data_IF_575091401453
#
_entry.id   IF_575091401453
#
_cell.length_a   1.000
_cell.length_b   1.000
_cell.length_c   1.000
_cell.angle_alpha   90.00
_cell.angle_beta   90.00
_cell.angle_gamma   90.00
#
_symmetry.space_group_name_H-M   'P 1'
#
loop_
_entity.id
_entity.type
_entity.pdbx_description
1 polymer ?
#
# COMPACT_ATOMS: atom_id res chain seq x y z
N UNK A 1 -4.64 -63.35 45.17
CA UNK A 1 -4.01 -61.66 44.73
C UNK A 1 -5.06 -61.45 43.39
N UNK A 2 -6.11 -60.43 43.72
CA UNK A 2 -7.22 -60.55 42.55
C UNK A 2 -6.83 -60.05 41.79
N UNK A 3 -7.81 -59.86 40.39
CA UNK A 3 -7.36 -59.52 38.88
C UNK A 3 -8.02 -57.73 39.44
N UNK A 4 -8.24 -57.43 40.57
CA UNK A 4 -8.67 -55.70 40.74
C UNK A 4 -6.84 -55.16 40.78
N UNK A 5 -6.38 -56.29 41.90
CA UNK A 5 -4.57 -55.42 41.70
C UNK A 5 -4.09 -55.29 40.67
N UNK A 6 -4.71 -56.20 39.85
CA UNK A 6 -3.35 -56.06 38.61
C UNK A 6 -4.17 -54.81 37.53
N UNK A 7 -5.15 -54.83 37.63
CA UNK A 7 -6.20 -53.32 37.04
C UNK A 7 -5.36 -52.04 37.27
N UNK A 8 -5.33 -52.18 38.99
CA UNK A 8 -4.25 -50.55 40.07
C UNK A 8 -3.21 -50.63 39.59
N UNK A 9 -2.58 -51.36 39.60
CA UNK A 9 -1.17 -51.51 38.99
C UNK A 9 -1.25 -51.12 37.33
N UNK A 10 -1.73 -51.28 36.70
CA UNK A 10 -1.67 -51.24 34.92
C UNK A 10 -2.45 -49.40 35.29
N UNK A 11 -3.23 -48.89 35.65
CA UNK A 11 -3.98 -48.08 35.78
C UNK A 11 -2.69 -46.97 36.61
N UNK A 12 -2.22 -47.19 37.33
CA UNK A 12 -0.76 -46.13 37.80
C UNK A 12 -0.06 -46.26 36.74
N UNK A 13 0.35 -47.58 36.60
CA UNK A 13 1.56 -47.41 35.22
C UNK A 13 1.37 -46.61 33.71
N UNK A 14 -0.10 -46.60 33.32
CA UNK A 14 -0.74 -45.55 32.66
C UNK A 14 -0.37 -44.01 33.27
N UNK A 15 -0.54 -43.95 33.81
CA UNK A 15 -0.97 -42.54 34.76
C UNK A 15 0.38 -41.96 34.76
N UNK A 16 1.61 -42.90 35.08
CA UNK A 16 3.38 -42.46 35.10
C UNK A 16 3.59 -42.18 33.53
N UNK A 17 3.08 -43.45 32.59
CA UNK A 17 3.40 -42.98 31.23
C UNK A 17 2.59 -41.79 30.98
N UNK A 18 1.42 -41.80 31.03
CA UNK A 18 1.08 -40.41 30.57
C UNK A 18 1.83 -38.83 31.04
N UNK A 19 2.32 -38.86 32.48
CA UNK A 19 2.37 -37.74 33.16
C UNK A 19 4.01 -38.06 32.20
N UNK A 20 4.28 -38.68 32.27
CA UNK A 20 6.13 -38.33 31.68
C UNK A 20 5.90 -37.72 30.27
N UNK A 21 5.53 -38.54 29.41
CA UNK A 21 4.89 -38.04 28.01
C UNK A 21 4.58 -37.16 27.81
N UNK A 22 3.41 -36.17 28.66
CA UNK A 22 3.06 -34.86 28.96
C UNK A 22 4.61 -34.15 29.07
N UNK A 23 5.46 -34.57 30.14
CA UNK A 23 6.30 -33.73 30.60
C UNK A 23 7.64 -33.21 29.26
N UNK A 24 7.41 -34.86 28.41
CA UNK A 24 8.51 -35.13 27.36
C UNK A 24 7.94 -33.72 26.10
N UNK A 25 6.41 -33.98 26.00
CA UNK A 25 5.82 -33.24 25.22
C UNK A 25 6.04 -31.15 25.79
N UNK A 26 6.08 -30.98 27.11
CA UNK A 26 6.31 -29.92 27.43
C UNK A 26 7.56 -29.34 27.11
N UNK A 27 8.65 -30.33 27.69
CA UNK A 27 9.73 -29.64 26.81
C UNK A 27 10.04 -30.06 25.33
N UNK A 28 9.97 -30.61 24.58
CA UNK A 28 9.61 -30.56 23.31
C UNK A 28 9.28 -29.17 22.71
N UNK A 29 7.90 -28.94 23.48
CA UNK A 29 7.27 -27.41 22.82
C UNK A 29 8.62 -26.11 23.57
N UNK A 30 8.60 -26.13 24.71
CA UNK A 30 9.77 -24.78 24.66
C UNK A 30 11.23 -24.98 23.89
N UNK A 31 11.42 -26.34 23.45
CA UNK A 31 12.50 -26.16 22.50
C UNK A 31 12.41 -25.58 21.41
N UNK A 32 11.34 -26.06 20.73
CA UNK A 32 10.57 -25.46 19.42
C UNK A 32 10.27 -24.26 19.17
N UNK A 33 9.80 -23.89 20.36
CA UNK A 33 9.69 -22.22 20.83
C UNK A 33 11.29 -21.03 20.54
N UNK A 34 11.57 -21.69 21.87
CA UNK A 34 13.10 -21.15 21.08
C UNK A 34 13.37 -20.87 20.10
N UNK A 35 13.50 -22.53 19.31
CA UNK A 35 14.56 -22.34 17.79
C UNK A 35 13.12 -21.30 16.98
N UNK A 36 12.00 -21.28 17.08
CA UNK A 36 11.40 -20.46 16.50
C UNK A 36 11.46 -18.75 16.33
N UNK A 37 11.74 -18.28 17.73
CA UNK A 37 11.98 -17.11 18.58
C UNK A 37 13.43 -16.88 17.31
N UNK A 38 14.50 -17.93 17.70
CA UNK A 38 15.94 -17.39 16.58
C UNK A 38 15.58 -17.28 15.63
N UNK A 39 14.69 -17.98 14.70
CA UNK A 39 14.57 -17.68 13.12
C UNK A 39 14.34 -16.25 12.93
N UNK A 40 13.23 -15.93 13.95
CA UNK A 40 12.70 -14.94 13.49
C UNK A 40 13.64 -13.68 13.83
N UNK A 41 14.33 -13.54 15.32
CA UNK A 41 15.37 -12.49 15.30
C UNK A 41 16.55 -12.83 13.89
N UNK A 42 16.65 -13.64 13.88
CA UNK A 42 18.06 -14.19 12.53
C UNK A 42 17.49 -13.01 10.70
N UNK A 43 15.39 -13.77 10.70
CA UNK A 43 15.24 -13.24 9.61
C UNK A 43 15.13 -11.65 9.32
N UNK A 44 14.86 -11.23 11.07
CA UNK A 44 14.51 -9.57 11.70
C UNK A 44 16.57 -8.93 11.36
N UNK A 45 17.17 -9.59 11.40
CA UNK A 45 18.69 -9.02 11.29
C UNK A 45 19.09 -9.14 10.01
N UNK A 46 18.75 -10.21 9.39
CA UNK A 46 19.20 -10.19 7.82
C UNK A 46 18.55 -9.42 6.81
N UNK A 47 17.17 -9.22 6.65
CA UNK A 47 16.31 -8.42 6.49
C UNK A 47 17.52 -6.74 6.57
N UNK A 48 17.54 -6.28 7.69
CA UNK A 48 17.96 -4.90 8.34
C UNK A 48 19.04 -4.85 7.64
N UNK A 49 20.25 -6.06 7.52
CA UNK A 49 21.34 -6.46 7.13
C UNK A 49 21.40 -5.77 5.36
N UNK A 50 20.41 -6.77 4.99
CA UNK A 50 20.56 -6.26 3.36
C UNK A 50 20.09 -5.19 2.87
N UNK A 51 19.10 -4.57 3.76
CA UNK A 51 18.71 -2.85 3.52
C UNK A 51 20.08 -1.90 3.43
N UNK A 52 20.81 -2.34 4.62
CA UNK A 52 21.99 -1.03 4.67
C UNK A 52 22.83 -1.97 3.83
N UNK A 53 23.30 -2.99 3.63
CA UNK A 53 24.21 -3.37 2.35
C UNK A 53 23.98 -2.23 1.13
N UNK A 54 22.70 -2.65 0.88
CA UNK A 54 21.86 -2.11 -0.42
C UNK A 54 22.49 -0.31 -0.46
N UNK A 55 22.03 0.18 0.74
CA UNK A 55 22.64 1.86 0.57
C UNK A 55 24.14 1.51 0.71
N UNK A 56 24.66 1.37 1.14
CA UNK A 56 26.57 1.39 1.54
C UNK A 56 26.90 1.24 0.06
N UNK A 57 26.40 -0.08 -0.71
CA UNK A 57 26.59 -0.42 -2.16
C UNK A 57 26.20 1.08 -3.14
N UNK A 58 25.26 1.70 -2.73
CA UNK A 58 24.59 3.06 -3.62
C UNK A 58 25.91 3.97 -3.01
N UNK A 59 25.77 4.43 -1.95
CA UNK A 59 26.33 5.21 -1.78
C UNK A 59 28.24 5.21 -1.84
N UNK A 60 28.89 3.87 -2.12
CA UNK A 60 29.95 3.44 -2.45
C UNK A 60 30.47 3.96 -3.53
N UNK A 61 29.66 3.26 -4.73
CA UNK A 61 29.35 3.24 -5.95
C UNK A 61 29.45 4.46 -6.37
N UNK A 62 28.72 5.82 -5.88
CA UNK A 62 28.25 6.51 -6.47
C UNK A 62 29.69 7.87 -6.26
N UNK A 63 30.14 8.49 -7.71
CA UNK A 63 31.40 9.28 -7.75
C UNK A 63 31.10 10.50 -6.97
N UNK A 64 32.20 10.23 -5.88
CA UNK A 64 32.65 11.62 -5.12
C UNK A 64 32.46 12.85 -5.72
N UNK A 65 31.51 13.78 -6.09
CA UNK A 65 31.53 15.48 -6.69
C UNK A 65 31.45 16.38 -5.24
N UNK A 66 32.43 17.09 -5.35
CA UNK A 66 32.49 18.53 -4.51
C UNK A 66 32.86 20.18 -5.57
N UNK A 67 31.72 20.99 -5.48
CA UNK A 67 32.11 22.11 -6.26
C UNK A 67 32.14 23.22 -4.94
N UNK A 68 31.68 23.05 -4.06
CA UNK A 68 31.79 24.61 -2.88
C UNK A 68 32.81 23.15 -1.65
N UNK A 69 33.26 24.80 -0.48
CA UNK A 69 33.68 24.01 0.75
C UNK A 69 32.66 23.67 1.60
N UNK A 70 31.51 23.75 1.53
CA UNK A 70 30.21 23.70 2.14
C UNK A 70 29.89 21.94 1.77
N UNK A 71 30.51 21.66 -0.25
CA UNK A 71 30.02 19.82 0.12
C UNK A 71 30.73 19.58 0.51
N UNK A 72 31.96 19.76 0.48
CA UNK A 72 33.40 18.95 1.43
C UNK A 72 33.37 18.99 2.40
N UNK A 73 32.89 19.84 3.28
CA UNK A 73 31.82 19.72 4.58
C UNK A 73 30.77 18.28 5.10
N UNK A 74 29.37 18.84 4.03
CA UNK A 74 28.63 17.68 3.82
C UNK A 74 29.47 16.31 3.57
N UNK A 75 30.28 16.37 2.87
CA UNK A 75 30.85 15.05 2.55
C UNK A 75 31.83 14.28 3.45
N UNK A 76 32.37 14.72 4.50
CA UNK A 76 33.17 14.64 6.08
C UNK A 76 32.10 13.98 6.58
N UNK A 77 30.91 14.92 6.95
CA UNK A 77 29.75 14.32 7.95
C UNK A 77 29.29 12.83 7.28
N UNK A 78 29.07 13.05 6.06
CA UNK A 78 28.40 11.81 5.28
C UNK A 78 29.26 10.36 5.75
N UNK A 79 30.93 11.00 5.42
CA UNK A 79 31.46 9.66 5.97
C UNK A 79 32.07 9.25 7.06
N UNK A 80 31.96 10.38 7.75
CA UNK A 80 31.58 9.89 9.79
C UNK A 80 30.42 8.74 9.51
N UNK A 81 29.02 9.49 9.13
CA UNK A 81 28.39 8.52 9.26
C UNK A 81 27.95 7.24 9.06
N UNK A 82 28.92 6.81 8.29
CA UNK A 82 28.89 5.40 7.08
C UNK A 82 30.06 5.19 7.52
N UNK A 83 30.94 5.61 8.83
CA UNK A 83 31.96 4.59 9.29
C UNK A 83 31.18 4.30 10.33
N UNK A 84 30.21 5.25 11.39
CA UNK A 84 29.57 4.58 12.23
C UNK A 84 28.77 3.12 11.72
N UNK A 85 28.11 3.45 10.88
CA UNK A 85 26.93 2.64 10.61
C UNK A 85 27.74 1.36 9.75
N UNK A 86 28.84 1.18 8.99
CA UNK A 86 29.69 0.39 8.98
C UNK A 86 30.32 -0.95 10.58
N UNK A 87 30.18 -0.18 11.80
CA UNK A 87 30.33 -0.40 12.50
C UNK A 87 28.99 -1.30 13.47
N UNK A 88 28.44 -0.96 12.93
CA UNK A 88 27.04 -1.45 13.42
C UNK A 88 26.56 -2.58 12.87
N UNK A 89 26.98 -2.29 11.37
CA UNK A 89 26.51 -3.75 10.04
C UNK A 89 27.62 -4.71 10.95
N UNK A 90 28.67 -4.81 11.10
CA UNK A 90 30.00 -5.60 11.21
C UNK A 90 29.39 -6.65 13.02
N UNK A 91 28.53 -5.59 13.82
CA UNK A 91 27.85 -6.25 14.69
C UNK A 91 27.26 -7.19 14.31
N UNK A 92 26.36 -6.39 13.57
CA UNK A 92 24.67 -7.49 13.08
C UNK A 92 25.00 -8.77 12.60
N UNK A 93 26.72 -8.60 11.27
CA UNK A 93 26.96 -9.52 10.98
C UNK A 93 27.63 -10.99 11.94
N UNK A 94 28.38 -10.42 12.93
CA UNK A 94 28.44 -11.02 13.94
C UNK A 94 27.40 -12.30 14.52
N UNK A 95 26.34 -11.15 14.94
CA UNK A 95 25.13 -11.44 15.43
C UNK A 95 24.61 -12.60 14.71
N UNK A 96 24.37 -12.91 13.08
CA UNK A 96 23.64 -13.51 12.30
C UNK A 96 24.77 -14.61 12.63
N UNK A 97 25.92 -14.46 12.34
CA UNK A 97 26.99 -15.66 12.06
C UNK A 97 26.38 -16.66 13.61
N UNK A 98 26.20 -16.24 14.95
CA UNK A 98 26.20 -16.29 16.43
C UNK A 98 25.11 -17.45 15.90
N UNK A 99 23.72 -16.61 15.48
CA UNK A 99 22.54 -17.45 15.24
C UNK A 99 22.19 -18.34 14.74
N UNK A 100 22.72 -18.22 13.48
CA UNK A 100 23.09 -19.48 12.44
C UNK A 100 23.76 -20.67 12.96
N UNK A 101 24.74 -20.50 13.59
CA UNK A 101 25.66 -21.62 14.65
C UNK A 101 24.58 -22.17 15.31
N UNK A 102 23.51 -21.22 16.28
CA UNK A 102 22.84 -21.87 16.97
C UNK A 102 21.65 -22.85 16.42
N UNK A 103 20.85 -22.28 15.65
CA UNK A 103 20.31 -22.66 15.09
C UNK A 103 20.31 -24.03 14.24
N UNK A 104 21.58 -24.23 13.82
CA UNK A 104 22.47 -25.25 13.28
C UNK A 104 22.45 -26.46 14.18
N UNK A 105 23.07 -26.13 15.76
CA UNK A 105 23.05 -27.24 16.56
C UNK A 105 21.57 -27.95 17.04
N UNK A 106 20.20 -27.41 16.74
CA UNK A 106 19.11 -28.31 16.94
C UNK A 106 19.18 -28.61 16.16
N UNK A 107 19.55 -29.41 14.81
CA UNK A 107 19.69 -29.94 13.62
C UNK A 107 17.96 -29.78 13.19
N UNK A 108 17.45 -28.52 13.00
CA UNK A 108 15.90 -28.41 12.19
C UNK A 108 16.39 -27.60 10.84
N UNK A 109 15.14 -27.47 10.26
CA UNK A 109 15.53 -27.15 8.80
C UNK A 109 15.69 -26.01 8.48
N UNK A 110 15.33 -25.71 7.26
CA UNK A 110 15.68 -23.91 6.45
C UNK A 110 14.49 -23.30 7.38
N UNK A 111 14.84 -21.96 7.95
CA UNK A 111 14.06 -20.68 8.23
C UNK A 111 13.04 -20.79 7.34
N UNK A 112 11.82 -20.75 7.97
CA UNK A 112 10.69 -20.28 7.11
C UNK A 112 10.11 -18.72 7.19
N UNK A 113 10.65 -17.90 7.85
CA UNK A 113 10.33 -16.53 8.16
C UNK A 113 11.30 -15.78 7.03
N UNK A 114 12.50 -15.96 6.13
CA UNK A 114 13.08 -15.46 5.26
C UNK A 114 13.73 -16.76 4.19
N UNK A 115 14.15 -16.25 2.89
CA UNK A 115 14.84 -16.99 2.06
C UNK A 115 16.42 -16.46 2.35
N UNK A 116 17.28 -15.42 2.87
CA UNK A 116 18.57 -15.14 3.36
C UNK A 116 18.92 -16.17 4.30
N UNK A 117 19.80 -17.35 3.33
CA UNK A 117 20.82 -17.71 4.11
C UNK A 117 22.13 -16.87 4.89
N UNK A 118 22.91 -17.75 5.82
CA UNK A 118 24.12 -16.92 6.05
C UNK A 118 25.23 -16.96 4.82
N UNK A 119 24.99 -18.35 3.82
CA UNK A 119 25.98 -18.36 3.23
C UNK A 119 25.87 -17.18 1.81
N UNK A 120 24.56 -16.63 1.54
CA UNK A 120 23.76 -15.24 0.72
C UNK A 120 24.61 -14.32 1.36
N UNK A 121 24.54 -13.97 2.41
CA UNK A 121 25.02 -12.73 3.05
C UNK A 121 26.20 -12.78 3.37
N UNK A 122 27.23 -13.48 3.85
CA UNK A 122 28.96 -13.82 3.75
C UNK A 122 28.94 -13.41 2.38
N UNK A 123 28.38 -13.64 1.18
CA UNK A 123 28.23 -13.50 -0.39
C UNK A 123 28.28 -12.02 -0.29
N UNK A 124 27.39 -11.45 0.12
CA UNK A 124 27.01 -9.88 0.13
C UNK A 124 28.27 -8.92 0.66
N UNK A 125 28.66 -9.28 1.51
CA UNK A 125 29.66 -8.84 2.77
C UNK A 125 30.89 -8.80 2.27
N UNK A 126 31.50 -10.18 1.47
CA UNK A 126 32.35 -10.05 0.75
C UNK A 126 32.37 -9.08 -0.75
N UNK A 127 31.47 -8.55 -1.22
CA UNK A 127 31.18 -7.90 -2.15
C UNK A 127 31.13 -6.60 -1.72
N UNK A 128 30.81 -5.91 -0.13
CA UNK A 128 31.17 -4.69 0.10
C UNK A 128 32.53 -4.62 0.15
N UNK A 129 33.24 -5.41 0.69
CA UNK A 129 35.01 -5.31 0.91
C UNK A 129 35.63 -4.99 0.02
N UNK A 130 35.23 -5.83 -1.17
CA UNK A 130 35.62 -5.45 -2.63
C UNK A 130 35.33 -4.19 -3.14
N UNK A 131 34.31 -3.78 -2.67
CA UNK A 131 33.49 -2.46 -3.40
C UNK A 131 34.29 -1.39 -2.85
N UNK A 132 34.50 -1.63 -1.33
CA UNK A 132 35.64 -0.46 -0.68
C UNK A 132 36.85 -0.23 -1.26
N UNK A 133 37.68 -1.71 -0.88
CA UNK A 133 38.92 -1.59 -1.54
C UNK A 133 39.18 -1.45 -2.78
N UNK A 134 38.24 -1.32 -3.96
CA UNK A 134 38.43 -0.60 -5.16
C UNK A 134 38.00 1.11 -5.10
N UNK A 135 36.96 1.58 -4.27
CA UNK A 135 36.40 2.72 -4.48
C UNK A 135 37.85 3.82 -3.96
N UNK A 136 38.65 3.08 -2.39
CA UNK A 136 39.43 3.30 -2.26
C UNK A 136 41.13 3.65 -3.01
N UNK A 137 41.06 2.89 -3.45
CA UNK A 137 42.35 2.35 -4.36
C UNK A 137 41.64 3.39 -5.84
N UNK A 138 40.56 3.41 -5.93
CA UNK A 138 40.25 4.63 -7.17
C UNK A 138 40.64 5.94 -6.64
N UNK A 139 39.96 6.52 -5.67
CA UNK A 139 40.73 7.60 -5.20
C UNK A 139 41.86 8.14 -4.88
N UNK A 140 42.55 6.86 -4.10
CA UNK A 140 44.03 7.14 -4.04
C UNK A 140 44.48 7.29 -5.39
N UNK A 141 44.24 6.53 -6.33
CA UNK A 141 44.73 6.93 -7.87
C UNK A 141 44.41 7.83 -8.19
N UNK A 142 43.36 8.35 -8.21
CA UNK A 142 43.09 9.69 -8.55
C UNK A 142 43.63 10.68 -7.83
N UNK A 143 43.84 10.54 -6.33
CA UNK A 143 44.55 11.82 -5.63
C UNK A 143 46.09 11.81 -6.38
N UNK A 144 47.02 10.89 -5.86
CA UNK A 144 48.02 10.51 -6.80
C UNK A 144 48.53 11.01 -7.92
N UNK A 145 47.41 10.50 -9.27
CA UNK A 145 47.46 11.08 -10.29
C UNK A 145 47.42 12.71 -10.12
N UNK A 146 46.62 13.62 -9.37
CA UNK A 146 46.39 14.50 -9.70
C UNK A 146 47.10 16.01 -8.83
N UNK A 147 47.59 15.77 -7.79
CA UNK A 147 48.02 16.79 -6.71
C UNK A 147 47.61 18.10 -7.29
N UNK A 148 46.36 18.21 -7.42
CA UNK A 148 45.62 19.79 -7.59
C UNK A 148 44.07 19.92 -6.58
N UNK A 149 43.61 21.17 -6.33
CA UNK A 149 42.44 21.45 -6.29
C UNK A 149 41.84 22.34 -7.11
N UNK A 150 41.94 22.19 -8.43
CA UNK A 150 41.13 23.04 -9.34
C UNK A 150 39.58 22.13 -9.70
N UNK A 151 39.20 22.40 -9.64
CA UNK A 151 37.45 22.14 -10.24
C UNK A 151 37.53 22.58 -11.69
N UNK A 152 37.08 21.35 -12.67
CA UNK A 152 37.49 21.67 -14.21
C UNK A 152 35.80 21.83 -14.58
N UNK A 153 35.38 22.89 -15.36
CA UNK A 153 34.40 23.32 -16.64
C UNK A 153 34.41 22.09 -17.55
N UNK A 154 33.21 21.77 -17.47
CA UNK A 154 33.21 20.45 -18.20
C UNK A 154 33.49 20.83 -19.70
N UNK A 155 34.05 20.35 -20.61
CA UNK A 155 34.06 20.10 -22.18
C UNK A 155 34.63 19.08 -22.53
N UNK A 156 33.81 17.71 -23.13
CA UNK A 156 34.69 17.07 -23.38
C UNK A 156 33.03 15.96 -23.93
N UNK A 157 32.49 15.94 -25.07
CA UNK A 157 32.00 14.90 -25.89
C UNK A 157 32.30 13.64 -24.76
N UNK A 158 31.42 12.81 -24.34
CA UNK A 158 31.27 11.72 -23.85
C UNK A 158 30.99 10.64 -25.41
N UNK A 159 31.84 10.67 -26.31
CA UNK A 159 31.45 9.21 -27.20
C UNK A 159 31.07 8.69 -26.52
N UNK A 160 29.77 7.82 -27.02
CA UNK A 160 28.63 7.29 -26.52
C UNK A 160 29.06 5.87 -26.14
N UNK A 161 29.68 5.31 -25.12
CA UNK A 161 29.22 3.86 -24.58
C UNK A 161 27.89 3.53 -23.84
N UNK A 162 26.66 4.13 -24.61
CA UNK A 162 25.70 3.63 -24.43
C UNK A 162 25.59 2.15 -24.10
N UNK A 163 25.29 1.50 -22.56
CA UNK A 163 24.97 0.09 -22.44
C UNK A 163 23.70 -0.49 -22.98
N UNK A 164 22.80 0.36 -23.29
CA UNK A 164 21.57 0.90 -23.99
C UNK A 164 21.23 1.47 -25.89
N UNK A 165 21.15 0.54 -26.61
CA UNK A 165 21.18 1.28 -27.74
C UNK A 165 19.44 2.16 -28.11
N UNK A 166 19.61 3.03 -28.59
CA UNK A 166 18.55 3.14 -29.01
C UNK A 166 16.95 2.30 -29.28
N UNK A 167 17.10 1.43 -29.99
CA UNK A 167 16.46 -0.11 -29.98
C UNK A 167 15.93 -0.82 -28.28
N UNK A 168 16.90 -0.82 -27.70
CA UNK A 168 16.62 -1.26 -26.33
C UNK A 168 15.72 0.03 -25.52
N UNK A 169 16.17 1.02 -25.31
CA UNK A 169 15.13 2.06 -24.92
C UNK A 169 13.84 1.97 -25.52
N UNK A 170 13.46 2.09 -27.13
CA UNK A 170 11.93 1.42 -27.49
C UNK A 170 11.68 0.11 -26.97
N UNK A 171 12.24 -0.93 -26.98
CA UNK A 171 12.03 -2.04 -26.22
C UNK A 171 11.48 -2.00 -24.99
N UNK A 172 12.45 -1.00 -23.85
CA UNK A 172 11.94 -0.92 -22.48
C UNK A 172 10.42 0.09 -22.55
N UNK A 173 10.33 0.96 -23.48
CA UNK A 173 9.22 1.87 -23.46
C UNK A 173 7.92 0.98 -23.97
N UNK A 174 8.03 0.02 -24.64
CA UNK A 174 7.12 -0.87 -25.20
C UNK A 174 6.14 -2.01 -24.44
N UNK A 175 7.34 -2.19 -23.41
CA UNK A 175 7.04 -3.40 -22.64
C UNK A 175 6.58 -2.38 -20.97
N UNK A 176 6.55 -1.18 -20.97
CA UNK A 176 6.35 -0.07 -20.35
C UNK A 176 5.04 0.36 -20.34
N UNK A 177 4.50 0.69 -21.66
CA UNK A 177 3.42 0.81 -22.01
C UNK A 177 2.15 -0.20 -22.25
N UNK A 178 3.15 -1.87 -22.74
CA UNK A 178 1.99 -2.83 -22.66
C UNK A 178 1.54 -3.38 -21.04
N UNK A 179 2.12 -3.50 -20.48
CA UNK A 179 3.01 -3.92 -18.62
C UNK A 179 3.03 -3.12 -18.14
N UNK A 180 2.77 -2.28 -17.87
CA UNK A 180 3.28 -1.00 -16.49
C UNK A 180 3.99 -1.39 -16.00
N UNK A 181 3.59 -2.84 -14.82
CA UNK A 181 3.96 -3.63 -13.71
C UNK A 181 4.88 -4.52 -14.11
N UNK A 182 5.49 -4.42 -15.29
CA UNK A 182 6.73 -5.40 -15.33
C UNK A 182 7.95 -5.02 -14.69
N UNK A 183 8.25 -6.15 -14.25
CA UNK A 183 9.55 -5.97 -13.29
C UNK A 183 10.63 -5.46 -13.36
N UNK A 184 11.87 -4.83 -13.38
CA UNK A 184 13.44 -4.50 -14.05
C UNK A 184 13.75 -5.86 -14.29
N UNK A 185 13.57 -7.09 -13.84
CA UNK A 185 14.43 -8.37 -14.21
C UNK A 185 13.24 -8.83 -15.11
N UNK A 186 12.05 -8.56 -15.39
CA UNK A 186 11.28 -9.40 -16.69
C UNK A 186 12.07 -8.59 -17.81
N UNK A 187 11.99 -7.10 -17.32
CA UNK A 187 12.61 -6.19 -19.20
C UNK A 187 14.40 -6.68 -19.16
N UNK A 188 15.00 -7.18 -18.36
CA UNK A 188 16.39 -7.52 -18.54
C UNK A 188 16.39 -8.63 -19.13
N UNK A 189 15.57 -9.83 -18.82
CA UNK A 189 15.76 -11.63 -19.69
C UNK A 189 15.18 -11.03 -20.77
N UNK A 190 14.03 -10.31 -21.33
CA UNK A 190 13.82 -9.59 -22.73
C UNK A 190 15.21 -8.80 -23.37
N UNK A 191 15.39 -7.94 -22.96
CA UNK A 191 16.13 -7.05 -23.21
C UNK A 191 17.73 -7.85 -23.83
N UNK A 192 18.33 -9.48 -22.89
CA UNK A 192 19.03 -10.13 -23.10
C UNK A 192 18.35 -11.18 -24.13
N UNK A 193 17.43 -11.56 -24.55
CA UNK A 193 17.14 -12.39 -25.14
C UNK A 193 16.38 -11.65 -26.88
N UNK A 194 15.66 -10.36 -26.67
CA UNK A 194 15.58 -9.51 -27.64
C UNK A 194 16.24 -8.45 -28.14
N UNK A 195 16.69 -7.95 -27.09
CA UNK A 195 17.97 -6.43 -26.82
C UNK A 195 19.38 -6.91 -28.28
N UNK A 196 19.58 -5.33 -27.93
CA UNK A 196 20.99 -5.49 -28.73
C UNK A 196 21.96 -5.41 -27.80
N UNK A 197 21.93 -5.94 -26.39
CA UNK A 197 22.84 -5.92 -25.32
C UNK A 197 23.66 -6.82 -25.02
N UNK A 198 25.04 -6.05 -24.96
CA UNK A 198 26.25 -7.24 -25.14
C UNK A 198 26.85 -7.24 -23.79
N UNK A 199 26.51 -8.42 -22.93
CA UNK A 199 26.54 -9.13 -21.45
C UNK A 199 25.55 -8.25 -20.97
N UNK A 200 25.10 -8.69 -19.49
CA UNK A 200 24.04 -9.00 -18.72
C UNK A 200 24.00 -7.51 -18.30
N UNK A 201 22.88 -6.72 -18.07
CA UNK A 201 22.60 -5.77 -17.42
C UNK A 201 22.10 -5.44 -16.25
N UNK A 202 22.89 -4.69 -15.66
CA UNK A 202 22.59 -4.41 -14.31
C UNK A 202 20.94 -3.57 -14.33
N UNK A 203 20.45 -3.89 -13.25
CA UNK A 203 18.84 -3.36 -12.93
C UNK A 203 18.99 -1.47 -12.86
N UNK A 204 19.77 -1.17 -12.36
CA UNK A 204 20.24 0.43 -12.10
C UNK A 204 20.41 1.11 -13.42
N UNK A 205 20.70 0.42 -14.30
CA UNK A 205 20.65 0.57 -15.94
C UNK A 205 19.48 1.21 -16.22
N UNK A 206 18.59 -0.45 -16.39
CA UNK A 206 16.79 -0.23 -16.49
C UNK A 206 16.43 0.81 -15.84
N UNK A 207 16.68 0.84 -14.69
CA UNK A 207 16.09 1.62 -13.78
C UNK A 207 16.43 3.72 -14.27
N UNK A 208 17.56 3.81 -14.43
CA UNK A 208 17.99 4.95 -15.22
C UNK A 208 17.20 5.36 -16.59
N UNK A 209 16.92 4.10 -17.26
CA UNK A 209 16.70 4.77 -18.34
C UNK A 209 15.52 4.88 -18.67
N UNK A 210 14.54 4.26 -17.40
CA UNK A 210 12.71 4.32 -17.53
C UNK A 210 12.63 5.43 -16.40
N UNK A 211 13.42 6.56 -15.78
CA UNK A 211 13.61 7.64 -15.07
C UNK A 211 13.19 8.70 -16.07
N UNK A 212 14.48 8.64 -17.14
CA UNK A 212 15.30 9.86 -17.91
C UNK A 212 15.61 9.59 -18.95
N UNK A 213 15.64 8.67 -20.25
CA UNK A 213 16.37 7.97 -21.45
C UNK A 213 15.37 7.27 -22.04
N UNK A 214 14.03 6.96 -21.64
CA UNK A 214 13.29 6.46 -22.80
C UNK A 214 12.94 7.95 -24.03
N UNK A 215 12.68 7.21 -25.24
CA UNK A 215 12.83 8.01 -26.66
C UNK A 215 11.49 8.81 -26.65
N UNK A 216 10.26 8.96 -25.80
CA UNK A 216 9.69 9.87 -26.20
C UNK A 216 9.44 10.99 -24.84
N UNK A 217 10.87 11.15 -23.88
CA UNK A 217 10.75 11.76 -23.32
C UNK A 217 10.26 12.23 -22.08
N UNK A 218 8.77 11.08 -22.31
CA UNK A 218 8.13 11.00 -20.60
C UNK A 218 9.10 10.45 -19.83
N UNK A 219 8.44 11.06 -18.34
CA UNK A 219 9.17 10.95 -17.20
C UNK A 219 8.56 9.74 -16.74
N UNK A 220 8.87 8.58 -16.24
CA UNK A 220 8.27 7.53 -15.25
C UNK A 220 8.66 7.29 -14.07
N UNK A 221 7.13 7.40 -12.92
CA UNK A 221 7.28 7.34 -11.52
C UNK A 221 6.70 6.27 -11.57
N UNK A 222 6.99 5.73 -10.21
CA UNK A 222 6.25 4.64 -9.64
C UNK A 222 4.82 5.10 -8.83
N UNK A 223 4.00 4.53 -8.98
CA UNK A 223 2.81 4.67 -8.85
C UNK A 223 1.74 3.07 -8.73
N UNK A 224 0.68 3.59 -7.45
CA UNK A 224 0.28 2.59 -7.03
C UNK A 224 -0.84 1.97 -8.35
N UNK A 225 -0.67 0.55 -8.92
CA UNK A 225 -1.62 -0.16 -9.65
C UNK A 225 -2.86 -0.04 -9.54
N UNK A 226 -3.39 0.71 -10.48
CA UNK A 226 -5.41 0.39 -10.42
C UNK A 226 -5.48 -1.19 -11.06
N UNK A 227 -6.13 -1.55 -10.35
CA UNK A 227 -6.88 -2.64 -11.18
C UNK A 227 -8.31 -2.67 -11.38
N UNK A 228 -8.86 -3.00 -12.42
CA UNK A 228 -9.93 -2.59 -13.41
C UNK A 228 -10.67 -3.71 -13.83
N UNK A 229 -11.71 -3.96 -13.03
CA UNK A 229 -12.45 -5.39 -13.89
C UNK A 229 -12.71 -5.19 -15.10
N UNK A 230 -12.68 -6.19 -16.01
CA UNK A 230 -12.67 -6.21 -17.40
C UNK A 230 -14.12 -6.45 -17.73
N UNK A 231 -14.82 -6.93 -16.99
CA UNK A 231 -16.59 -6.64 -17.22
C UNK A 231 -16.96 -5.38 -17.42
N UNK A 232 -16.46 -4.49 -16.74
CA UNK A 232 -16.49 -3.11 -17.46
C UNK A 232 -16.42 -2.02 -18.40
N UNK A 233 -15.59 -3.54 -19.42
CA UNK A 233 -15.38 -3.07 -20.53
C UNK A 233 -16.37 -4.08 -21.67
N UNK A 234 -17.60 -4.60 -20.86
CA UNK A 234 -18.23 -5.34 -21.91
C UNK A 234 -19.31 -4.44 -22.88
N UNK A 235 -19.30 -4.65 -23.99
CA UNK A 235 -20.34 -4.08 -24.95
C UNK A 235 -21.13 -3.29 -24.33
N UNK A 236 -22.22 -4.00 -23.50
CA UNK A 236 -23.54 -3.17 -22.93
C UNK A 236 -22.97 -2.97 -21.27
N UNK A 237 -22.07 -2.41 -21.34
CA UNK A 237 -22.13 -2.36 -19.98
C UNK A 237 -21.24 -0.72 -20.61
N UNK A 238 -20.15 -1.12 -21.54
CA UNK A 238 -20.00 0.47 -22.40
C UNK A 238 -21.16 1.07 -22.72
N UNK A 239 -21.97 0.45 -23.35
CA UNK A 239 -23.15 1.60 -23.92
C UNK A 239 -23.93 1.66 -23.34
N UNK A 240 -24.38 1.41 -22.01
CA UNK A 240 -25.00 1.87 -20.66
C UNK A 240 -24.34 2.73 -20.02
N UNK A 241 -22.83 2.73 -19.97
CA UNK A 241 -22.02 3.60 -19.18
C UNK A 241 -22.26 5.06 -20.22
N UNK A 242 -22.45 5.01 -21.25
CA UNK A 242 -22.70 6.24 -22.44
C UNK A 242 -23.71 6.80 -22.10
N UNK A 243 -25.12 5.35 -22.39
CA UNK A 243 -26.44 6.22 -21.98
C UNK A 243 -26.41 7.04 -20.53
N UNK A 244 -26.13 6.47 -19.61
CA UNK A 244 -26.11 7.22 -18.17
C UNK A 244 -25.14 8.06 -18.18
N UNK A 245 -24.40 8.92 -19.20
CA UNK A 245 -23.48 9.72 -18.83
C UNK A 245 -24.48 11.02 -19.87
N UNK A 246 -24.88 10.04 -20.90
CA UNK A 246 -25.56 11.40 -21.29
C UNK A 246 -27.16 11.49 -20.79
N UNK A 247 -27.65 11.18 -20.49
CA UNK A 247 -28.65 11.01 -19.33
C UNK A 247 -28.69 12.20 -18.53
N UNK A 248 -27.25 11.67 -17.51
CA UNK A 248 -27.37 12.70 -16.34
C UNK A 248 -26.88 14.23 -16.71
N UNK A 249 -26.03 14.18 -17.66
CA UNK A 249 -25.33 15.61 -18.21
C UNK A 249 -26.36 16.35 -19.07
N UNK A 250 -27.69 15.89 -19.45
CA UNK A 250 -28.93 16.28 -19.38
C UNK A 250 -29.48 16.97 -18.93
N UNK A 251 -29.78 16.64 -17.33
CA UNK A 251 -29.83 17.03 -16.52
C UNK A 251 -29.74 17.68 -15.27
N UNK A 252 -30.51 18.63 -14.48
CA UNK A 252 -29.89 19.97 -13.84
C UNK A 252 -29.15 19.26 -12.78
N UNK A 253 -28.00 19.17 -12.75
CA UNK A 253 -27.15 18.28 -11.69
C UNK A 253 -27.90 19.19 -10.38
N UNK A 254 -28.30 20.17 -9.33
CA UNK A 254 -28.98 20.44 -8.52
C UNK A 254 -30.30 19.33 -7.87
N UNK A 255 -30.58 18.51 -8.79
CA UNK A 255 -31.52 17.50 -8.92
C UNK A 255 -31.15 15.82 -9.04
N UNK A 256 -29.55 16.23 -9.07
CA UNK A 256 -29.01 14.67 -9.07
C UNK A 256 -28.30 14.18 -7.50
N UNK A 257 -28.84 13.52 -6.79
CA UNK A 257 -28.37 13.23 -5.62
C UNK A 257 -28.24 11.62 -5.67
N UNK A 258 -26.69 11.30 -5.05
CA UNK A 258 -26.19 9.93 -4.80
C UNK A 258 -26.37 9.57 -3.55
N UNK A 259 -26.34 8.45 -3.49
CA UNK A 259 -26.38 7.45 -2.48
C UNK A 259 -25.05 6.54 -2.66
N UNK A 260 -24.58 6.10 -1.08
CA UNK A 260 -23.69 5.18 -1.12
C UNK A 260 -23.85 4.56 0.14
N UNK A 261 -22.62 3.36 0.74
CA UNK A 261 -22.56 3.14 1.39
C UNK A 261 -21.13 2.69 1.80
N UNK A 262 -20.28 2.99 3.01
CA UNK A 262 -18.78 2.62 3.50
C UNK A 262 -18.54 2.38 4.86
N UNK A 263 -18.06 0.70 4.62
CA UNK A 263 -17.70 0.79 6.53
C UNK A 263 -16.66 1.57 6.53
N UNK A 264 -16.75 2.23 8.12
CA UNK A 264 -16.00 2.77 8.66
C UNK A 264 -15.29 1.83 9.98
N UNK A 265 -14.22 1.38 9.93
CA UNK A 265 -13.33 0.41 10.98
C UNK A 265 -12.28 0.61 10.85
N UNK A 266 -11.29 0.30 11.98
CA UNK A 266 -9.86 0.18 12.12
C UNK A 266 -9.26 -1.33 11.18
N UNK A 267 -8.53 -0.99 10.83
CA UNK A 267 -7.23 -0.19 10.30
C UNK A 267 -7.91 0.87 9.44
N UNK A 268 -8.76 0.87 8.63
CA UNK A 268 -9.44 1.64 7.49
C UNK A 268 -9.62 3.19 7.50
N UNK A 269 -9.86 3.17 8.95
CA UNK A 269 -9.99 4.36 9.38
C UNK A 269 -9.66 5.19 10.74
N UNK A 270 -9.14 5.87 10.89
CA UNK A 270 -8.67 6.30 12.54
C UNK A 270 -7.26 5.96 12.68
N UNK A 271 -6.69 5.46 11.64
CA UNK A 271 -4.93 4.74 11.71
C UNK A 271 -4.54 5.86 10.77
N UNK A 272 -3.28 5.55 11.10
CA UNK A 272 -1.90 6.45 9.74
C UNK A 272 -0.90 5.28 9.48
N UNK A 273 -0.89 5.42 8.35
CA UNK A 273 -0.36 4.57 7.36
C UNK A 273 0.91 4.64 7.33
N UNK A 274 1.50 5.67 7.08
CA UNK A 274 2.64 6.18 6.80
C UNK A 274 3.46 7.04 8.42
N UNK A 275 4.14 6.64 8.51
CA UNK A 275 5.27 7.42 9.50
C UNK A 275 6.63 7.77 9.07
N UNK A 276 7.64 9.39 9.32
CA UNK A 276 9.11 8.87 9.53
C UNK A 276 9.91 8.35 10.58
N UNK A 277 10.69 7.16 10.42
CA UNK A 277 11.74 6.01 10.78
C UNK A 277 12.76 6.64 10.39
N UNK A 278 13.96 6.33 11.20
CA UNK A 278 15.29 6.18 10.92
C UNK A 278 15.54 5.66 9.91
N UNK A 279 16.65 5.46 8.72
CA UNK A 279 16.56 4.74 7.51
C UNK A 279 17.06 3.30 8.24
N UNK A 280 16.93 2.26 7.44
CA UNK A 280 17.06 0.66 8.37
C UNK A 280 16.13 0.44 9.30
N UNK A 281 15.47 1.69 10.12
CA UNK A 281 14.15 0.97 10.92
C UNK A 281 12.56 1.38 10.69
N UNK A 282 12.42 0.44 11.07
CA UNK A 282 10.43 -0.01 11.43
C UNK A 282 10.43 1.26 11.86
N UNK A 283 8.98 2.29 11.32
CA UNK A 283 8.10 2.93 12.01
C UNK A 283 7.25 2.09 12.57
N UNK A 284 7.34 2.35 14.56
CA UNK A 284 7.03 0.93 15.10
C UNK A 284 6.01 1.97 15.64
N UNK A 285 4.66 2.26 15.78
CA UNK A 285 3.71 3.29 16.89
C UNK A 285 2.88 2.25 17.58
N UNK A 286 2.89 1.77 19.36
CA UNK A 286 2.31 1.14 19.95
C UNK A 286 0.86 1.53 19.80
N UNK A 287 -0.38 1.05 19.54
CA UNK A 287 -1.46 1.27 19.79
C UNK A 287 -1.96 0.56 20.54
N UNK A 288 -3.12 0.58 21.32
CA UNK A 288 -4.61 -0.11 21.62
C UNK A 288 -4.95 -0.76 20.63
N UNK A 289 -5.07 -2.28 20.51
CA UNK A 289 -6.15 -2.43 19.70
C UNK A 289 -7.75 -2.02 19.85
N UNK A 290 -8.31 -1.48 19.24
CA UNK A 290 -9.78 -0.83 19.19
C UNK A 290 -10.75 -2.34 18.78
N UNK A 291 -11.14 -2.93 19.53
CA UNK A 291 -12.40 -3.71 18.95
C UNK A 291 -13.72 -2.83 18.52
N UNK A 292 -13.79 -2.00 17.60
CA UNK A 292 -14.46 -1.16 17.01
C UNK A 292 -15.54 -2.43 16.40
N UNK A 293 -17.09 -2.55 16.75
CA UNK A 293 -18.25 -3.16 15.68
C UNK A 293 -18.10 -2.70 14.43
N UNK A 294 -18.25 -3.13 13.07
CA UNK A 294 -17.97 -2.72 11.83
C UNK A 294 -19.08 -1.44 11.83
N UNK A 295 -19.18 -0.32 11.78
CA UNK A 295 -19.71 0.52 11.51
C UNK A 295 -20.23 0.91 10.37
N UNK A 296 -21.35 0.78 9.65
CA UNK A 296 -21.54 1.15 7.88
C UNK A 296 -22.40 2.73 8.02
N UNK A 297 -21.59 3.40 7.64
CA UNK A 297 -22.13 4.65 6.54
C UNK A 297 -23.06 4.70 5.68
N UNK A 298 -24.45 4.93 5.64
CA UNK A 298 -25.03 5.12 4.77
C UNK A 298 -25.08 6.55 4.60
N UNK A 299 -24.90 7.10 3.05
CA UNK A 299 -24.20 8.86 2.69
C UNK A 299 -25.07 8.88 1.83
N UNK A 300 -26.91 10.04 1.56
CA UNK A 300 -26.83 10.54 0.68
C UNK A 300 -26.40 12.11 0.49
N UNK A 301 -26.14 12.62 -0.77
CA UNK A 301 -25.21 14.01 -1.10
C UNK A 301 -25.85 14.22 -1.74
N UNK A 302 -25.70 15.95 -2.28
CA UNK A 302 -26.00 16.54 -3.40
C UNK A 302 -25.38 17.77 -3.54
N UNK A 303 -24.87 18.12 -4.63
CA UNK A 303 -24.01 19.59 -4.58
C UNK A 303 -24.35 20.33 -3.05
N UNK A 304 -25.67 20.26 -3.06
CA UNK A 304 -25.51 21.18 -1.65
C UNK A 304 -25.33 20.51 -0.30
N UNK A 305 -23.90 19.35 -0.58
CA UNK A 305 -23.18 18.81 0.73
C UNK A 305 -24.25 17.54 1.24
N UNK A 306 -24.14 17.03 2.17
CA UNK A 306 -24.84 16.03 3.04
C UNK A 306 -25.97 16.40 3.12
N UNK A 307 -26.86 15.34 2.55
CA UNK A 307 -28.63 15.52 2.26
C UNK A 307 -28.82 14.78 3.45
N UNK A 308 -28.53 13.07 3.74
CA UNK A 308 -28.93 12.60 4.39
C UNK A 308 -27.58 11.87 5.06
N UNK A 309 -27.50 11.31 6.53
CA UNK A 309 -26.78 9.73 6.33
C UNK A 309 -27.23 9.22 7.62
N UNK A 310 -27.28 7.93 7.82
CA UNK A 310 -27.16 7.10 8.82
C UNK A 310 -26.03 6.17 9.50
N UNK A 311 -26.20 5.69 10.31
CA UNK A 311 -24.73 4.81 11.04
C UNK A 311 -25.59 3.70 11.48
N UNK A 312 -25.20 2.63 10.71
CA UNK A 312 -25.12 0.59 11.65
C UNK A 312 -24.53 0.53 12.23
N UNK A 313 -24.53 -0.42 13.30
CA UNK A 313 -23.58 -1.48 13.47
C UNK A 313 -23.58 -2.92 12.61
N UNK A 314 -22.59 -3.42 11.88
CA UNK A 314 -22.87 -4.41 10.56
C UNK A 314 -23.32 -3.71 9.64
N UNK A 315 -23.26 -4.86 8.73
CA UNK A 315 -24.03 -4.48 7.45
C UNK A 315 -25.49 -4.01 7.17
N UNK A 316 -25.63 -3.40 6.57
CA UNK A 316 -26.85 -2.80 5.48
C UNK A 316 -27.50 -4.42 5.33
N UNK A 317 -28.88 -4.38 5.96
CA UNK A 317 -30.05 -5.30 5.08
C UNK A 317 -30.97 -4.44 4.42
N UNK A 318 -31.99 -5.44 3.47
CA UNK A 318 -32.73 -4.74 2.90
C UNK A 318 -33.90 -3.84 3.18
N UNK A 319 -34.05 -3.86 5.07
CA UNK A 319 -35.00 -3.48 6.19
C UNK A 319 -33.92 -2.52 6.19
N UNK A 320 -33.22 -2.18 6.60
CA UNK A 320 -32.55 -1.08 7.05
C UNK A 320 -31.91 0.10 6.06
N UNK A 321 -32.10 -0.46 4.65
CA UNK A 321 -32.02 0.24 3.48
C UNK A 321 -32.88 0.68 3.15
N UNK A 322 -34.38 -0.06 2.92
CA UNK A 322 -35.62 0.61 2.75
C UNK A 322 -36.15 1.99 4.28
N UNK A 323 -35.53 1.45 5.50
CA UNK A 323 -35.97 2.46 6.47
C UNK A 323 -35.07 3.82 5.93
N UNK A 324 -33.49 3.68 5.80
CA UNK A 324 -33.30 4.72 5.25
C UNK A 324 -33.84 5.87 4.46
N UNK A 325 -34.10 5.19 3.38
CA UNK A 325 -34.63 6.18 2.57
C UNK A 325 -36.18 6.73 2.61
N UNK A 326 -36.77 6.11 3.53
CA UNK A 326 -38.00 6.63 4.36
C UNK A 326 -37.94 7.57 5.45
N UNK A 327 -36.37 7.32 5.90
CA UNK A 327 -35.63 8.51 7.30
C UNK A 327 -35.43 9.61 6.38
N UNK A 328 -34.94 9.50 5.12
CA UNK A 328 -34.31 10.30 4.16
C UNK A 328 -35.58 11.46 3.58
N UNK A 329 -36.80 10.17 3.32
CA UNK A 329 -37.53 11.42 2.74
C UNK A 329 -38.43 12.37 3.94
N UNK A 330 -38.43 11.95 4.61
CA UNK A 330 -38.86 12.71 6.47
C UNK A 330 -37.86 13.82 6.20
N UNK A 331 -36.58 13.92 6.12
CA UNK A 331 -35.38 14.41 6.73
C UNK A 331 -35.78 15.50 6.00
N UNK A 332 -35.08 16.83 6.77
CA UNK A 332 -34.63 18.01 6.19
C UNK A 332 -33.09 17.94 6.29
N UNK A 333 -32.41 18.51 5.14
CA UNK A 333 -31.40 19.66 5.23
C UNK A 333 -30.92 20.30 6.26
N UNK A 334 -30.38 20.20 6.77
CA UNK A 334 -29.60 20.89 8.04
C UNK A 334 -29.11 22.44 7.28
N UNK A 335 -28.40 22.32 6.11
CA UNK A 335 -28.06 24.23 5.79
C UNK A 335 -29.31 24.36 5.07
N UNK A 336 -29.37 23.96 4.00
CA UNK A 336 -30.23 24.26 3.26
C UNK A 336 -31.48 24.76 3.88
N UNK A 337 -32.13 23.84 4.42
CA UNK A 337 -33.62 23.49 5.05
C UNK A 337 -34.62 22.98 4.63
N UNK A 338 -34.55 22.72 3.44
CA UNK A 338 -35.10 22.09 2.58
C UNK A 338 -35.29 20.08 2.71
N UNK A 339 -36.34 19.86 1.86
CA UNK A 339 -36.08 18.07 1.74
C UNK A 339 -34.84 17.60 1.73
N UNK A 340 -34.47 16.38 2.17
CA UNK A 340 -33.39 16.07 1.81
C UNK A 340 -33.78 15.22 0.79
N UNK A 341 -34.97 14.87 0.15
CA UNK A 341 -35.62 14.44 -0.90
C UNK A 341 -36.84 15.16 -1.19
N UNK A 342 -36.59 15.59 -2.89
CA UNK A 342 -37.47 16.65 -3.13
C UNK A 342 -38.19 15.66 -4.61
N UNK A 343 -39.66 16.39 -5.13
CA UNK A 343 -40.19 15.59 -6.01
C UNK A 343 -38.89 16.45 -7.59
N UNK A 344 -38.89 15.53 -8.57
CA UNK A 344 -38.27 15.65 -9.69
C UNK A 344 -36.51 15.71 -9.23
N UNK A 345 -36.39 14.93 -7.91
CA UNK A 345 -35.14 14.73 -8.00
C UNK A 345 -34.95 13.42 -8.62
N UNK A 346 -33.51 12.93 -8.99
CA UNK A 346 -32.62 12.10 -9.07
C UNK A 346 -31.89 11.13 -8.52
N UNK A 347 -32.17 9.98 -7.94
CA UNK A 347 -31.70 9.31 -7.02
C UNK A 347 -30.63 8.56 -7.72
N UNK A 348 -28.93 8.41 -7.47
CA UNK A 348 -28.12 7.31 -8.14
C UNK A 348 -27.25 6.60 -7.66
N UNK A 349 -27.33 5.42 -7.34
CA UNK A 349 -26.88 4.38 -6.64
C UNK A 349 -26.08 3.04 -7.27
N UNK A 350 -25.33 2.49 -6.35
CA UNK A 350 -24.41 1.63 -6.97
C UNK A 350 -25.00 0.38 -7.31
N UNK A 351 -25.20 -0.52 -8.57
CA UNK A 351 -25.45 -1.52 -8.52
C UNK A 351 -25.02 -3.24 -8.40
N UNK A 352 -24.98 -2.67 -6.91
CA UNK A 352 -25.01 -3.91 -6.52
C UNK A 352 -25.79 -5.00 -6.25
N UNK A 353 -25.69 -6.21 -5.98
CA UNK A 353 -26.55 -7.41 -5.99
C UNK A 353 -28.00 -7.55 -4.97
N UNK A 354 -27.61 -6.20 -3.74
CA UNK A 354 -28.32 -6.15 -2.52
C UNK A 354 -29.41 -5.25 -2.81
N UNK A 355 -28.93 -4.62 -4.10
CA UNK A 355 -30.59 -3.71 -4.43
C UNK A 355 -31.01 -4.25 -6.17
N UNK A 356 -31.00 -5.37 -6.23
CA UNK A 356 -31.77 -6.16 -7.25
C UNK A 356 -32.77 -6.84 -7.34
N UNK A 357 -33.05 -7.62 -5.77
CA UNK A 357 -34.10 -8.33 -5.33
C UNK A 357 -35.54 -7.37 -4.75
N UNK A 358 -36.57 -7.89 -4.52
CA UNK A 358 -37.71 -7.60 -4.34
C UNK A 358 -37.76 -5.52 -3.26
N UNK A 359 -36.30 -5.43 -2.80
CA UNK A 359 -36.33 -4.34 -1.96
C UNK A 359 -35.98 -3.46 -2.99
N UNK A 360 -35.04 -3.24 -4.46
CA UNK A 360 -35.13 -2.43 -5.52
C UNK A 360 -36.14 -1.78 -5.85
N UNK A 361 -36.98 -3.23 -6.48
CA UNK A 361 -38.30 -2.59 -6.47
C UNK A 361 -39.31 -2.12 -5.86
N UNK A 362 -39.05 -2.07 -4.78
CA UNK A 362 -39.72 -1.72 -4.12
C UNK A 362 -39.74 -0.03 -3.53
N UNK A 363 -38.54 -0.33 -3.15
CA UNK A 363 -37.53 1.58 -3.50
C UNK A 363 -37.88 2.16 -5.18
N UNK A 364 -37.99 1.58 -6.03
CA UNK A 364 -38.16 2.23 -7.34
C UNK A 364 -39.82 2.52 -6.92
N UNK A 365 -40.69 1.89 -7.31
CA UNK A 365 -42.06 1.81 -6.88
C UNK A 365 -42.21 3.48 -5.61
N UNK A 366 -41.57 3.12 -4.53
CA UNK A 366 -41.85 4.26 -3.69
C UNK A 366 -40.94 5.31 -3.63
N UNK A 367 -40.12 5.32 -4.52
CA UNK A 367 -39.07 6.84 -5.36
C UNK A 367 -40.33 7.36 -6.12
N UNK A 368 -40.77 6.84 -6.83
CA UNK A 368 -41.39 6.91 -8.20
C UNK A 368 -43.05 7.56 -7.86
N UNK A 369 -44.02 7.61 -6.59
CA UNK A 369 -44.76 7.61 -5.98
C UNK A 369 -44.38 9.01 -5.62
N UNK A 370 -43.11 9.02 -4.77
CA UNK A 370 -42.80 11.01 -4.77
C UNK A 370 -42.20 11.80 -5.81
N UNK A 371 -42.69 11.24 -7.01
CA UNK A 371 -41.80 11.71 -8.34
C UNK A 371 -40.28 12.07 -8.51
N UNK A 372 -39.81 11.03 -7.82
CA UNK A 372 -38.45 10.49 -7.75
C UNK A 372 -37.73 9.81 -8.64
N UNK A 373 -36.97 9.89 -9.45
CA UNK A 373 -36.06 9.09 -10.57
C UNK A 373 -34.69 8.12 -9.72
N UNK A 374 -35.17 7.04 -9.48
CA UNK A 374 -33.98 6.18 -9.09
C UNK A 374 -33.13 5.87 -10.33
N UNK A 375 -31.64 5.48 -10.46
CA UNK A 375 -31.14 5.31 -11.55
C UNK A 375 -29.41 4.56 -10.88
N UNK A 376 -29.33 3.38 -11.56
CA UNK A 376 -27.90 2.83 -11.30
C UNK A 376 -26.77 3.14 -12.15
N UNK A 377 -25.54 3.25 -11.44
CA UNK A 377 -24.41 3.61 -11.78
C UNK A 377 -24.31 2.17 -12.71
N UNK A 378 -22.96 2.22 -13.84
CA UNK A 378 -22.85 1.14 -14.55
C UNK A 378 -21.50 0.29 -13.79
N UNK A 379 -21.77 -0.88 -13.91
CA UNK A 379 -20.94 -1.77 -13.26
C UNK A 379 -19.55 -1.43 -12.85
N UNK A 380 -18.89 -1.62 -11.66
CA UNK A 380 -17.50 -1.36 -11.62
C UNK A 380 -16.99 0.46 -11.81
N UNK A 381 -18.43 1.15 -11.74
CA UNK A 381 -18.05 2.28 -12.02
C UNK A 381 -17.74 3.63 -10.86
N UNK A 382 -17.07 3.25 -10.14
CA UNK A 382 -16.89 4.20 -8.58
C UNK A 382 -16.87 5.23 -9.00
N UNK A 383 -15.70 5.49 -10.12
CA UNK A 383 -15.11 6.88 -10.79
C UNK A 383 -16.21 7.91 -11.22
N UNK A 384 -17.30 7.06 -11.49
CA UNK A 384 -18.55 8.09 -11.63
C UNK A 384 -19.71 8.44 -10.44
N UNK A 385 -19.28 8.01 -9.90
CA UNK A 385 -19.74 8.13 -7.69
C UNK A 385 -19.43 9.40 -7.60
N UNK A 386 -19.54 10.49 -6.87
CA UNK A 386 -19.07 11.52 -6.12
C UNK A 386 -19.11 11.15 -4.68
N UNK A 387 -19.93 10.57 -4.19
CA UNK A 387 -19.60 9.72 -3.14
C UNK A 387 -18.61 9.35 -2.12
N UNK A 388 -18.16 8.46 -3.49
CA UNK A 388 -16.81 8.03 -3.39
C UNK A 388 -15.94 8.79 -2.82
N UNK A 389 -15.57 9.87 -3.35
CA UNK A 389 -14.77 11.11 -2.98
C UNK A 389 -14.92 11.70 -1.22
N UNK A 390 -16.41 11.79 -1.23
CA UNK A 390 -16.82 12.18 -0.25
C UNK A 390 -16.45 11.15 1.54
N UNK A 391 -16.38 9.78 0.60
CA UNK A 391 -15.84 8.60 1.97
C UNK A 391 -14.28 9.33 1.87
N UNK A 392 -13.54 9.17 0.99
CA UNK A 392 -12.17 9.52 0.99
C UNK A 392 -11.99 10.82 2.04
N UNK A 393 -12.21 11.98 1.52
CA UNK A 393 -12.50 13.12 2.84
C UNK A 393 -12.93 12.49 3.80
N UNK A 394 -13.91 11.91 4.51
CA UNK A 394 -14.01 11.71 5.82
C UNK A 394 -13.31 10.62 6.02
N UNK A 395 -12.52 9.75 5.70
CA UNK A 395 -11.56 8.64 6.08
C UNK A 395 -10.08 9.83 6.70
N UNK A 396 -10.07 10.59 5.21
CA UNK A 396 -8.53 11.53 5.55
C UNK A 396 -8.76 12.22 7.12
N UNK A 397 -10.11 12.98 7.12
CA UNK A 397 -10.32 13.67 8.71
C UNK A 397 -10.75 12.73 9.59
N UNK A 398 -10.73 11.55 9.32
CA UNK A 398 -10.36 10.51 10.52
C UNK A 398 -9.04 10.27 11.19
N UNK A 399 -8.45 10.07 9.75
CA UNK A 399 -7.07 9.86 9.86
C UNK A 399 -6.51 10.43 10.69
N UNK A 400 -6.53 12.26 10.03
CA UNK A 400 -5.27 13.22 10.79
C UNK A 400 -6.07 14.29 12.20
N UNK A 401 -7.76 14.55 11.07
CA UNK A 401 -7.97 16.03 12.57
C UNK A 401 -8.41 15.42 13.58
N UNK A 402 -9.41 14.00 13.58
CA UNK A 402 -10.35 13.57 14.55
C UNK A 402 -9.77 12.22 15.06
N UNK A 403 -9.10 11.61 14.80
CA UNK A 403 -7.83 10.51 15.39
C UNK A 403 -8.42 10.04 16.48
N UNK A 404 -7.80 11.52 17.56
CA UNK A 404 -8.36 11.47 19.22
C UNK A 404 -9.81 10.69 19.37
N UNK A 405 -10.98 11.59 19.11
CA UNK A 405 -12.13 11.36 19.05
C UNK A 405 -12.34 10.12 18.52
N UNK A 406 -11.82 9.04 17.56
CA UNK A 406 -12.39 8.45 16.74
C UNK A 406 -11.86 7.17 17.63
N UNK A 407 -10.94 7.78 18.25
CA UNK A 407 -10.42 6.30 19.26
C UNK A 407 -11.57 6.12 20.43
N UNK A 408 -11.75 7.49 20.99
CA UNK A 408 -12.56 7.44 21.98
C UNK A 408 -14.32 7.22 21.75
N UNK A 409 -14.72 7.65 20.95
CA UNK A 409 -16.00 7.07 19.96
C UNK A 409 -15.88 7.60 18.41
N UNK A 410 -16.05 6.48 17.92
CA UNK A 410 -16.41 6.10 15.95
C UNK A 410 -17.39 7.26 15.22
N UNK A 411 -18.97 7.08 16.06
CA UNK A 411 -19.66 7.67 15.59
C UNK A 411 -19.52 8.91 15.83
N UNK A 412 -19.57 9.53 17.03
CA UNK A 412 -18.92 11.18 17.09
C UNK A 412 -17.99 11.85 15.97
N UNK A 413 -16.75 11.00 15.81
CA UNK A 413 -15.81 11.31 15.01
C UNK A 413 -16.83 11.20 13.75
N UNK A 414 -17.43 10.18 13.16
CA UNK A 414 -17.93 10.67 11.58
C UNK A 414 -18.48 11.48 11.60
N UNK A 415 -19.43 12.11 12.57
CA UNK A 415 -20.29 12.84 12.69
C UNK A 415 -19.69 14.62 12.44
N UNK A 416 -18.78 14.52 13.30
CA UNK A 416 -17.72 15.50 13.41
C UNK A 416 -17.03 15.84 11.65
N UNK A 417 -16.40 14.25 11.49
CA UNK A 417 -15.79 14.26 9.59
C UNK A 417 -16.85 14.91 8.55
N UNK A 418 -18.11 14.40 8.49
CA UNK A 418 -19.22 14.74 8.01
C UNK A 418 -19.30 16.03 7.61
N UNK A 419 -19.45 16.73 8.70
CA UNK A 419 -19.37 18.34 9.12
C UNK A 419 -18.43 19.05 8.30
N UNK A 420 -17.50 18.57 7.72
CA UNK A 420 -16.58 19.11 7.52
C UNK A 420 -16.06 18.94 5.52
N UNK A 421 -17.32 18.34 4.64
CA UNK A 421 -18.28 18.35 4.05
C UNK A 421 -18.88 19.45 3.22
N UNK A 422 -18.47 20.56 2.48
CA UNK A 422 -18.68 21.70 2.52
C UNK A 422 -19.21 21.76 0.84
N UNK A 423 -20.34 22.42 0.53
CA UNK A 423 -20.82 22.71 -0.84
C UNK A 423 -19.50 22.86 -1.99
N UNK A 424 -18.48 23.63 -1.55
CA UNK A 424 -17.13 23.95 -2.41
C UNK A 424 -16.63 22.39 -2.99
N UNK A 425 -16.25 21.80 -2.02
CA UNK A 425 -15.88 20.50 -2.16
C UNK A 425 -16.82 19.40 -2.73
N UNK A 426 -18.03 19.81 -2.60
CA UNK A 426 -19.13 19.05 -3.45
C UNK A 426 -19.20 19.17 -5.32
N UNK A 427 -19.13 20.41 -5.31
CA UNK A 427 -19.37 20.83 -6.73
C UNK A 427 -17.09 20.72 -7.15
N UNK A 428 -16.79 20.19 -6.21
CA UNK A 428 -15.21 19.93 -6.65
C UNK A 428 -15.47 18.72 -6.86
N UNK A 429 -15.87 17.63 -6.40
CA UNK A 429 -16.35 16.47 -6.50
C UNK A 429 -17.07 16.06 -7.61
N UNK A 430 -17.68 16.58 -7.86
CA UNK A 430 -19.08 16.01 -9.12
C UNK A 430 -17.94 16.79 -10.56
N UNK A 431 -17.48 17.95 -10.49
CA UNK A 431 -16.16 18.38 -11.50
C UNK A 431 -15.51 17.13 -11.90
N UNK A 432 -14.40 16.47 -10.80
CA UNK A 432 -14.09 15.11 -11.03
C UNK A 432 -14.52 14.37 -11.87
N UNK A 433 -16.04 13.84 -11.54
CA UNK A 433 -16.58 12.69 -11.99
C UNK A 433 -16.68 13.13 -13.68
N UNK A 434 -16.11 14.22 -14.09
CA UNK A 434 -16.09 14.63 -15.63
C UNK A 434 -17.52 14.38 -16.54
N UNK A 435 -18.26 14.27 -16.21
CA UNK A 435 -19.00 13.96 -16.65
C UNK A 435 -20.51 14.83 -16.66
N UNK A 436 -20.74 15.23 -15.29
CA UNK A 436 -21.76 16.37 -15.05
C UNK A 436 -22.00 17.88 -14.84
N UNK A 437 -20.83 18.24 -15.56
CA UNK A 437 -20.08 19.67 -15.53
C UNK A 437 -19.60 19.56 -17.05
N UNK A 438 -19.55 20.71 -18.54
CA UNK A 438 -18.95 20.73 -19.14
C UNK A 438 -18.27 21.89 -18.68
N UNK A 439 -16.91 21.86 -18.69
CA UNK A 439 -15.39 22.83 -18.51
C UNK A 439 -15.79 24.03 -19.14
#
# INVERSE_FOLDING_TARGET
>A
MGRNDELVQRWQALLEASASRKEQLLKSQDKYKKVEDMYLLFAKKASAFNSWFENAEEDLTDPVRCNSVEEIMVLQDQHEQFRESLQQAEEDMRTLRRLDKQIKSYHVSINPYTWFTMETLEETWESLEKIIQQTVAKIWREFCQRNSFAVQSRGGLRINNRKLTDNDLELIETLKANKGSISMREISEILEEFGDVQGGIAMSTISRAIKSRLLSGKKYSRKKITHVALQRFTFTNVLYTQLFVNYLSSKDARKIKFFDEAGIKSPDAGIRLYGHAPVGERCVEVERKLENPNTTLNLLVSLNGVEYYNMLDGATDTVQFLNFFEEAANAVNFETTRPALEVGDIVVMDNLAVHHYEGGELLEEYLADMGIELLFTPVYSPDLNPVELCFNKIKTQLNYNFQKVFKANLKLATVLALETITVEDMSHFYNLTSYLFEL
#
